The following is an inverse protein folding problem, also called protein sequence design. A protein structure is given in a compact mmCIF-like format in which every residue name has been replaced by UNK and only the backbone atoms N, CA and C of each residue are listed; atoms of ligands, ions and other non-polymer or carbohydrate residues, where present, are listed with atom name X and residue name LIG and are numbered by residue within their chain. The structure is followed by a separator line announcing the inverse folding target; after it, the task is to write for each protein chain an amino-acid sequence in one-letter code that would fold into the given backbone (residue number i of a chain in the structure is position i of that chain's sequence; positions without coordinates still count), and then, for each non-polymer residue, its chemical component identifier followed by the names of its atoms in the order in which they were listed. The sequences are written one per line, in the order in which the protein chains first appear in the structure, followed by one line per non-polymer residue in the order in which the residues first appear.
data_IF_145948270697
#
_entry.id   IF_145948270697
#
_cell.length_a   1.000
_cell.length_b   1.000
_cell.length_c   1.000
_cell.angle_alpha   90.00
_cell.angle_beta   90.00
_cell.angle_gamma   90.00
#
_symmetry.space_group_name_H-M   'P 1'
#
loop_
_entity.id
_entity.type
_entity.pdbx_description
1 polymer ?
#
# COMPACT_ATOMS: atom_id res chain seq x y z
N UNK A 1 17.69 13.08 -16.36
CA UNK A 1 17.95 13.72 -15.60
C UNK A 1 17.16 13.86 -13.89
N UNK A 2 18.09 14.87 -12.93
CA UNK A 2 16.66 14.80 -12.02
C UNK A 2 15.48 15.49 -12.10
N UNK A 3 14.47 15.41 -11.07
CA UNK A 3 13.85 16.85 -11.39
C UNK A 3 14.34 18.06 -10.39
N UNK A 4 13.32 18.78 -10.73
CA UNK A 4 13.76 19.97 -9.94
C UNK A 4 13.49 20.36 -8.84
N UNK A 5 12.04 19.67 -8.51
CA UNK A 5 11.92 19.09 -7.25
C UNK A 5 12.69 18.58 -6.15
N UNK A 6 13.62 17.32 -6.92
CA UNK A 6 14.63 16.75 -6.18
C UNK A 6 15.61 17.62 -5.85
N UNK A 7 16.07 18.76 -6.49
CA UNK A 7 16.88 19.29 -5.98
C UNK A 7 16.36 20.23 -4.70
N UNK A 8 15.27 20.79 -5.08
CA UNK A 8 14.46 21.03 -3.59
C UNK A 8 14.37 21.07 -2.46
N UNK A 9 14.18 19.82 -2.18
CA UNK A 9 14.34 18.58 -1.22
C UNK A 9 15.35 18.32 -0.88
N UNK A 10 16.51 18.06 -1.76
CA UNK A 10 17.81 17.91 -1.23
C UNK A 10 18.35 19.22 -0.55
N UNK A 11 18.00 20.68 -0.55
CA UNK A 11 18.33 21.74 0.19
C UNK A 11 17.47 21.81 0.81
N UNK A 12 16.48 21.49 1.48
CA UNK A 12 15.61 21.09 2.37
C UNK A 12 16.18 20.52 3.27
N UNK A 13 16.41 19.20 3.23
CA UNK A 13 17.02 18.17 4.36
C UNK A 13 18.69 18.44 4.74
N UNK A 14 19.42 19.24 3.70
CA UNK A 14 20.60 19.68 3.96
C UNK A 14 21.21 20.74 4.94
N UNK A 15 20.29 21.95 4.69
CA UNK A 15 19.87 22.73 5.14
C UNK A 15 19.42 23.08 6.84
N UNK A 16 18.22 21.47 7.63
CA UNK A 16 18.73 21.42 8.53
C UNK A 16 20.12 20.81 9.65
N UNK A 17 20.70 20.02 8.75
CA UNK A 17 21.14 19.49 9.02
C UNK A 17 22.80 19.95 9.25
N UNK A 18 22.69 21.12 8.09
CA UNK A 18 24.31 21.61 8.36
C UNK A 18 24.08 23.08 9.16
N UNK A 19 22.73 23.39 9.78
CA UNK A 19 22.61 24.49 10.43
C UNK A 19 22.92 24.02 12.07
N UNK A 20 24.15 24.14 12.69
CA UNK A 20 24.26 24.35 14.05
C UNK A 20 23.16 25.38 15.16
N UNK A 21 22.49 26.76 14.47
CA UNK A 21 21.95 27.73 15.49
C UNK A 21 20.40 27.41 14.66
N UNK A 22 19.73 26.67 16.39
CA UNK A 22 18.39 26.29 16.11
C UNK A 22 17.75 27.67 15.35
N UNK A 23 17.35 28.89 15.98
CA UNK A 23 17.21 29.69 15.28
C UNK A 23 16.90 30.11 13.99
N UNK A 24 17.97 29.89 13.40
CA UNK A 24 18.87 29.51 12.04
C UNK A 24 18.07 28.76 11.03
N UNK A 25 17.99 27.49 11.61
CA UNK A 25 17.13 26.17 11.14
C UNK A 25 15.69 26.90 10.96
N UNK A 26 15.05 27.49 12.20
CA UNK A 26 13.48 28.23 12.04
C UNK A 26 13.28 28.96 10.74
N UNK A 27 13.89 29.78 10.91
CA UNK A 27 14.33 31.08 10.24
C UNK A 27 14.21 30.15 8.25
N UNK A 28 15.47 29.90 8.53
CA UNK A 28 15.94 28.42 7.32
C UNK A 28 14.22 27.99 6.61
N UNK A 29 13.59 27.19 7.53
CA UNK A 29 12.90 25.92 6.88
C UNK A 29 11.73 27.46 6.88
N UNK A 30 11.16 28.40 7.39
CA UNK A 30 10.36 29.67 6.75
C UNK A 30 10.58 29.72 5.76
N UNK A 31 11.91 30.23 5.35
CA UNK A 31 11.97 30.68 4.29
C UNK A 31 11.46 29.84 3.08
N UNK A 32 12.25 28.47 3.13
CA UNK A 32 12.28 27.47 2.47
C UNK A 32 10.74 27.42 2.20
N UNK A 33 9.84 26.99 3.16
CA UNK A 33 8.33 27.14 3.04
C UNK A 33 7.76 27.67 2.12
N UNK A 34 8.26 29.20 2.00
CA UNK A 34 7.69 29.94 1.06
C UNK A 34 8.20 30.11 -0.22
N UNK A 35 9.41 29.65 -0.53
CA UNK A 35 10.37 28.99 -1.66
C UNK A 35 9.68 28.08 -2.51
N UNK A 36 9.08 26.88 -1.70
CA UNK A 36 8.10 25.81 -1.83
C UNK A 36 6.61 25.96 -2.28
N UNK A 37 6.23 26.62 -1.45
CA UNK A 37 4.78 27.39 -1.93
C UNK A 37 4.97 28.10 -3.67
N UNK A 38 6.12 28.85 -3.41
CA UNK A 38 6.08 29.26 -5.26
C UNK A 38 6.44 28.66 -6.14
N UNK A 39 6.73 27.17 -5.95
CA UNK A 39 6.91 26.03 -6.63
C UNK A 39 5.62 25.67 -7.63
N UNK A 40 4.66 25.76 -6.79
CA UNK A 40 3.24 25.11 -7.62
C UNK A 40 2.99 26.09 -8.64
N UNK A 41 3.35 27.72 -8.53
CA UNK A 41 3.43 28.68 -9.63
C UNK A 41 4.14 27.49 -10.91
N UNK A 42 4.65 26.33 -10.91
CA UNK A 42 5.25 25.93 -11.82
C UNK A 42 3.95 25.07 -12.80
N UNK A 43 3.04 24.63 -11.96
CA UNK A 43 2.03 23.72 -12.30
C UNK A 43 0.16 24.72 -12.85
N UNK A 44 0.54 25.85 -12.16
CA UNK A 44 -0.81 26.74 -12.37
C UNK A 44 -0.50 27.52 -13.51
N UNK A 45 0.74 27.72 -13.70
CA UNK A 45 0.98 28.94 -14.65
C UNK A 45 1.51 27.80 -16.25
N UNK A 46 1.16 28.33 -17.49
CA UNK A 46 2.15 27.87 -18.68
C UNK A 46 3.65 28.34 -18.55
N UNK A 47 4.10 28.84 -18.03
CA UNK A 47 5.61 29.16 -17.56
C UNK A 47 6.64 28.04 -17.10
N UNK A 48 7.12 27.16 -18.07
CA UNK A 48 7.97 26.26 -17.73
C UNK A 48 9.33 27.18 -16.96
N UNK A 49 9.43 28.47 -16.93
CA UNK A 49 10.36 29.11 -16.80
C UNK A 49 10.26 29.60 -15.21
N UNK A 50 9.45 29.24 -14.69
CA UNK A 50 9.14 29.38 -13.26
C UNK A 50 10.12 28.49 -12.39
N UNK A 51 11.04 27.47 -12.68
CA UNK A 51 11.18 26.15 -11.93
C UNK A 51 13.18 27.50 -11.63
N UNK A 52 13.55 27.86 -13.00
CA UNK A 52 15.08 28.80 -12.53
C UNK A 52 14.62 29.16 -11.16
N UNK A 53 13.37 30.10 -11.06
CA UNK A 53 13.54 31.29 -9.92
C UNK A 53 13.44 30.51 -8.80
N UNK A 54 12.14 29.21 -8.57
CA UNK A 54 12.18 28.37 -7.46
C UNK A 54 13.56 28.09 -7.18
N UNK A 55 14.55 27.48 -7.83
CA UNK A 55 15.41 27.08 -7.48
C UNK A 55 16.32 28.03 -6.63
N UNK A 56 16.24 29.21 -7.76
CA UNK A 56 17.13 29.94 -7.00
C UNK A 56 16.73 30.71 -5.70
N UNK A 57 15.65 30.93 -5.37
CA UNK A 57 14.89 31.20 -4.36
C UNK A 57 14.72 30.50 -3.07
N UNK A 58 15.26 29.39 -3.52
CA UNK A 58 15.65 27.90 -2.16
C UNK A 58 16.71 28.44 -2.22
N UNK A 59 17.67 28.37 -3.33
CA UNK A 59 19.05 28.39 -2.37
C UNK A 59 19.70 29.47 -2.09
N UNK A 60 18.98 30.45 -2.06
CA UNK A 60 19.37 32.02 -1.74
C UNK A 60 18.48 31.86 0.05
N UNK A 61 17.38 31.56 -0.06
CA UNK A 61 17.08 31.13 1.24
C UNK A 61 17.81 30.44 2.14
N UNK A 62 18.34 29.25 1.52
CA UNK A 62 19.41 28.44 1.96
C UNK A 62 20.83 28.69 2.96
N UNK A 63 20.98 29.68 1.69
CA UNK A 63 22.27 30.55 2.20
C UNK A 63 22.26 31.68 3.23
N UNK A 64 21.08 32.25 3.20
CA UNK A 64 21.34 33.61 3.93
C UNK A 64 20.29 33.31 5.15
N UNK A 65 19.48 32.35 5.15
CA UNK A 65 19.21 32.18 6.78
C UNK A 65 20.42 32.13 7.85
N UNK A 66 21.51 31.45 7.62
CA UNK A 66 22.58 31.20 8.69
C UNK A 66 23.25 32.26 9.36
N UNK A 67 22.55 32.72 10.45
CA UNK A 67 23.52 33.98 11.21
C UNK A 67 24.76 33.88 11.96
N UNK A 68 25.44 32.48 11.74
CA UNK A 68 26.44 32.09 12.56
C UNK A 68 26.95 30.69 11.52
N UNK A 69 28.67 31.65 11.56
CA UNK A 69 29.31 30.69 10.29
C UNK A 69 29.43 29.19 10.62
N UNK A 70 29.12 28.30 9.69
CA UNK A 70 29.19 27.18 9.69
C UNK A 70 30.45 26.46 10.56
N UNK A 71 30.07 25.49 11.36
CA UNK A 71 31.38 24.82 11.94
C UNK A 71 31.79 23.28 11.02
N UNK A 72 32.96 23.11 11.68
CA UNK A 72 33.54 22.09 11.08
C UNK A 72 33.37 21.50 9.37
N UNK A 73 33.61 19.99 8.97
CA UNK A 73 33.45 19.90 7.15
C UNK A 73 31.68 20.08 7.36
N UNK A 74 31.85 20.28 5.58
CA UNK A 74 30.26 20.31 5.56
C UNK A 74 30.40 18.90 4.99
N UNK A 75 29.41 18.21 4.43
CA UNK A 75 29.05 16.97 3.99
C UNK A 75 27.60 16.46 4.13
N UNK A 76 27.15 17.56 3.21
CA UNK A 76 25.62 17.27 2.21
C UNK A 76 25.44 16.09 1.93
N UNK A 77 24.09 15.13 2.63
CA UNK A 77 23.91 13.82 2.13
C UNK A 77 22.90 14.06 0.93
N UNK A 78 22.49 12.71 0.69
CA UNK A 78 21.83 12.52 -0.59
C UNK A 78 20.84 11.86 0.34
N UNK A 79 19.46 12.71 0.83
CA UNK A 79 18.31 11.73 1.36
C UNK A 79 17.65 10.66 0.81
N UNK A 80 17.71 9.32 1.92
CA UNK A 80 17.06 8.21 1.28
C UNK A 80 16.03 8.36 1.00
N UNK A 81 14.74 9.43 1.21
CA UNK A 81 13.43 9.37 0.46
C UNK A 81 13.73 9.42 -0.98
N UNK A 82 14.64 10.48 -1.28
CA UNK A 82 15.65 11.03 -2.59
C UNK A 82 15.52 9.71 -3.37
N UNK A 83 16.53 8.45 -3.14
CA UNK A 83 17.14 7.21 -3.67
C UNK A 83 15.86 6.71 -3.92
N UNK A 84 15.86 5.95 -5.62
CA UNK A 84 15.43 5.05 -5.64
C UNK A 84 15.42 3.70 -4.50
N UNK A 85 14.57 3.70 -3.80
CA UNK A 85 14.29 2.38 -2.99
C UNK A 85 13.93 1.42 -4.08
N UNK A 86 14.01 0.16 -3.98
CA UNK A 86 13.22 -0.74 -4.02
C UNK A 86 11.88 -0.75 -3.48
N UNK A 87 10.61 -0.93 -4.12
CA UNK A 87 9.44 -1.25 -2.72
C UNK A 87 9.46 -1.73 -1.91
N UNK A 88 9.02 -1.74 -1.14
CA UNK A 88 9.18 -2.24 0.48
C UNK A 88 8.07 -3.39 0.20
N UNK A 89 8.72 -4.65 0.30
CA UNK A 89 7.67 -5.95 0.25
C UNK A 89 7.55 -6.29 -0.88
N UNK A 90 7.28 -7.58 -1.42
CA UNK A 90 7.40 -8.54 -2.60
C UNK A 90 5.91 -7.80 -3.42
N UNK A 91 5.87 -7.47 -4.69
CA UNK A 91 4.37 -6.61 -5.67
C UNK A 91 3.20 -7.78 -4.99
N UNK A 92 3.55 -9.09 -5.43
CA UNK A 92 2.45 -9.58 -5.02
C UNK A 92 1.26 -9.99 -3.57
N UNK A 93 2.05 -9.33 -2.16
CA UNK A 93 1.80 -9.29 -0.96
C UNK A 93 0.71 -8.19 -1.13
N UNK A 94 1.75 -7.03 -1.80
CA UNK A 94 1.41 -5.72 -2.14
C UNK A 94 0.23 -5.46 -2.54
N UNK A 95 -0.70 -6.66 -3.75
CA UNK A 95 -1.49 -6.90 -4.57
C UNK A 95 -2.51 -7.49 -3.66
N UNK A 96 -2.33 -8.87 -3.25
CA UNK A 96 -3.47 -9.43 -2.34
C UNK A 96 -4.26 -8.53 -1.46
N UNK A 97 -3.30 -7.40 -0.30
CA UNK A 97 -2.96 -6.94 0.25
C UNK A 97 -3.96 -5.86 -0.05
N UNK A 98 -3.82 -5.20 -1.54
CA UNK A 98 -4.61 -3.98 -1.98
C UNK A 98 -6.02 -4.66 -2.38
N UNK A 99 -5.99 -5.99 -2.24
CA UNK A 99 -7.70 -6.46 -2.87
C UNK A 99 -8.46 -6.71 -1.98
N UNK A 100 -7.79 -7.23 -0.85
CA UNK A 100 -8.75 -7.92 0.36
C UNK A 100 -9.11 -6.36 0.96
N UNK A 101 -8.29 -5.18 1.34
CA UNK A 101 -8.60 -3.87 2.45
C UNK A 101 -9.27 -3.18 1.10
N UNK A 102 -9.46 -3.21 0.10
CA UNK A 102 -9.81 -2.08 -1.02
C UNK A 102 -9.26 -1.02 -1.10
N UNK A 103 -7.93 -1.16 -1.05
CA UNK A 103 -6.95 0.29 -0.86
C UNK A 103 -5.91 0.20 -1.85
N UNK A 104 -5.54 1.33 -2.10
CA UNK A 104 -4.57 1.32 -3.44
C UNK A 104 -3.29 0.77 -2.94
N UNK A 105 -2.44 0.30 -3.71
CA UNK A 105 -0.98 -0.39 -3.90
C UNK A 105 -0.06 0.64 -3.04
N UNK A 106 0.08 1.66 -3.16
CA UNK A 106 0.50 2.95 -2.32
C UNK A 106 0.77 3.19 -0.66
N UNK A 107 -0.88 2.90 -0.95
CA UNK A 107 -1.53 3.01 1.21
C UNK A 107 -0.81 1.83 1.44
N UNK A 108 -1.16 0.24 1.10
CA UNK A 108 -0.94 -0.80 1.37
C UNK A 108 0.71 -0.94 1.96
N UNK A 109 1.76 -0.24 0.77
CA UNK A 109 2.90 -0.05 0.93
C UNK A 109 3.60 0.57 2.31
N UNK A 110 2.61 1.68 2.95
CA UNK A 110 3.18 2.70 3.52
C UNK A 110 2.36 2.44 4.92
N UNK A 111 1.10 1.99 4.93
CA UNK A 111 0.21 1.93 6.07
C UNK A 111 0.44 0.07 6.75
N UNK A 112 -0.27 -0.75 5.64
CA UNK A 112 -0.28 -2.10 6.43
C UNK A 112 0.65 -2.68 6.24
N UNK A 113 1.61 -2.43 5.26
CA UNK A 113 2.75 -3.75 5.03
C UNK A 113 3.75 -3.39 6.59
N UNK A 114 4.06 -2.19 7.20
CA UNK A 114 4.52 -2.53 8.12
C UNK A 114 4.53 -3.09 9.58
N UNK A 115 3.06 -2.98 9.92
CA UNK A 115 2.59 -3.55 10.92
C UNK A 115 3.05 -5.17 10.59
N UNK A 116 2.53 -5.11 9.03
CA UNK A 116 2.31 -6.94 9.00
C UNK A 116 4.09 -7.66 9.19
N UNK A 117 5.40 -6.69 8.59
CA UNK A 117 6.67 -6.98 8.73
C UNK A 117 6.50 -6.87 10.23
N UNK A 118 6.22 -6.44 11.35
CA UNK A 118 6.70 -6.17 12.76
C UNK A 118 6.45 -7.93 13.27
N UNK A 119 4.85 -8.07 13.04
CA UNK A 119 4.65 -9.54 13.59
C UNK A 119 5.20 -10.46 12.91
N UNK A 120 5.65 -10.12 11.85
CA UNK A 120 6.47 -11.58 10.72
C UNK A 120 7.97 -11.91 11.25
N UNK A 121 8.36 -10.89 11.17
CA UNK A 121 10.03 -10.79 11.44
C UNK A 121 11.06 -10.98 12.50
N UNK A 122 11.42 -11.93 12.68
CA UNK A 122 12.45 -12.29 13.91
C UNK A 122 12.89 -11.46 14.86
N UNK A 123 13.58 -10.39 14.07
CA UNK A 123 14.12 -9.24 14.45
C UNK A 123 13.45 -8.42 15.14
N UNK A 124 12.11 -8.05 15.14
CA UNK A 124 10.74 -7.55 16.22
C UNK A 124 10.99 -8.14 17.38
N UNK A 125 10.19 -7.01 18.07
CA UNK A 125 10.01 -7.86 19.52
C UNK A 125 8.51 -8.40 19.67
N UNK A 126 7.90 -8.33 19.16
CA UNK A 126 6.73 -9.11 18.30
C UNK A 126 6.59 -10.29 17.41
N UNK A 127 7.15 -10.25 16.54
CA UNK A 127 8.19 -10.96 15.54
C UNK A 127 8.20 -12.49 15.48
N UNK A 128 7.78 -13.62 15.22
CA UNK A 128 8.02 -14.74 15.01
C UNK A 128 7.55 -14.90 13.55
N UNK A 129 8.82 -15.51 12.93
CA UNK A 129 8.00 -16.16 11.42
C UNK A 129 7.79 -17.50 11.39
N UNK A 130 7.70 -18.50 12.72
CA UNK A 130 7.21 -19.70 12.70
C UNK A 130 5.59 -19.83 12.51
N UNK A 131 4.82 -18.24 13.11
CA UNK A 131 3.75 -18.27 13.22
C UNK A 131 3.20 -17.97 11.74
N UNK A 132 1.94 -18.62 11.34
CA UNK A 132 1.61 -18.55 9.74
C UNK A 132 0.54 -18.43 9.80
N UNK A 133 -0.45 -18.38 11.26
CA UNK A 133 -2.00 -17.91 11.15
C UNK A 133 -2.15 -16.75 10.39
N UNK A 134 -1.50 -15.39 10.80
CA UNK A 134 -1.78 -14.25 9.24
C UNK A 134 -1.83 -14.53 8.62
N UNK A 135 -0.39 -15.18 7.87
CA UNK A 135 -0.15 -15.26 6.37
C UNK A 135 -1.03 -16.66 5.88
N UNK A 136 -1.66 -17.49 6.35
CA UNK A 136 -2.65 -18.34 5.73
C UNK A 136 -4.11 -17.66 5.94
N UNK A 137 -4.63 -16.97 6.88
CA UNK A 137 -6.06 -16.72 6.50
C UNK A 137 -5.84 -14.80 5.51
N UNK A 138 -4.68 -14.46 5.16
CA UNK A 138 -4.40 -13.81 4.28
C UNK A 138 -4.47 -14.32 2.55
N UNK A 139 -4.03 -15.36 2.73
CA UNK A 139 -3.65 -16.51 1.69
C UNK A 139 -2.53 -16.03 0.60
N UNK A 140 -1.52 -15.84 2.05
CA UNK A 140 0.15 -15.65 1.51
C UNK A 140 0.26 -17.01 1.19
N UNK A 141 1.17 -17.04 -0.16
CA UNK A 141 2.45 -18.89 -0.19
C UNK A 141 2.90 -18.67 0.22
N UNK A 142 3.60 -19.98 0.51
CA UNK A 142 4.87 -20.18 1.58
C UNK A 142 6.16 -19.20 1.47
N UNK A 143 6.32 -19.10 -0.14
CA UNK A 143 7.49 -17.69 -0.45
C UNK A 143 7.15 -16.39 -0.58
N UNK A 144 5.58 -15.81 -0.43
CA UNK A 144 5.10 -14.67 0.13
C UNK A 144 5.65 -14.19 2.08
N UNK A 145 5.19 -15.68 2.68
CA UNK A 145 5.37 -15.56 4.14
C UNK A 145 7.11 -15.16 4.43
N UNK A 146 7.46 -16.15 3.93
CA UNK A 146 9.24 -16.35 3.98
C UNK A 146 9.71 -14.73 3.18
N UNK A 147 9.13 -14.52 2.13
CA UNK A 147 9.28 -13.00 2.06
C UNK A 147 9.42 -12.07 2.36
N UNK A 148 8.00 -12.01 3.71
CA UNK A 148 7.89 -10.95 4.48
C UNK A 148 8.58 -11.07 5.89
N UNK A 149 9.09 -12.35 6.40
CA UNK A 149 9.80 -13.04 7.73
C UNK A 149 11.29 -12.07 6.74
N UNK A 150 11.50 -11.60 6.02
CA UNK A 150 13.05 -11.18 5.44
C UNK A 150 14.26 -12.27 5.22
N UNK A 151 13.62 -13.52 4.78
CA UNK A 151 14.26 -14.61 5.26
C UNK A 151 14.97 -14.76 3.46
N UNK A 152 15.96 -15.36 3.21
CA UNK A 152 16.64 -15.97 1.93
C UNK A 152 16.32 -17.49 1.96
N UNK A 153 15.27 -17.53 0.53
CA UNK A 153 14.94 -19.34 0.30
C UNK A 153 16.06 -19.92 0.14
N UNK A 154 17.41 -19.27 -0.13
CA UNK A 154 18.23 -20.44 -0.40
C UNK A 154 18.03 -21.04 1.41
N UNK A 155 18.77 -20.45 2.50
CA UNK A 155 18.59 -20.81 3.81
C UNK A 155 18.11 -22.46 4.52
N UNK A 156 19.11 -23.32 4.77
CA UNK A 156 17.94 -24.65 5.21
C UNK A 156 17.12 -24.56 5.91
N UNK A 157 17.27 -23.38 6.66
CA UNK A 157 15.94 -22.72 7.92
C UNK A 157 14.71 -22.14 6.78
N UNK A 158 15.13 -22.10 6.17
CA UNK A 158 13.83 -21.53 5.04
C UNK A 158 13.51 -22.20 4.69
N UNK A 159 14.22 -23.09 3.63
CA UNK A 159 13.50 -24.47 3.20
C UNK A 159 12.67 -25.31 4.07
N UNK A 160 13.25 -25.46 5.39
CA UNK A 160 12.21 -26.22 6.33
C UNK A 160 10.91 -25.40 6.86
N UNK A 161 11.22 -23.99 6.81
CA UNK A 161 10.00 -23.26 7.36
C UNK A 161 8.93 -23.09 5.68
N UNK A 162 9.19 -23.09 4.55
CA UNK A 162 8.08 -23.67 3.83
C UNK A 162 7.68 -24.84 3.99
N UNK A 163 8.20 -26.08 4.25
CA UNK A 163 7.78 -27.17 4.56
C UNK A 163 6.51 -27.61 5.62
N UNK A 164 6.98 -26.72 6.73
CA UNK A 164 6.22 -26.63 7.75
C UNK A 164 4.91 -24.98 7.22
N UNK A 165 4.79 -24.38 6.57
CA UNK A 165 3.84 -23.73 6.24
C UNK A 165 2.92 -24.34 5.08
N UNK A 166 3.66 -25.15 4.29
CA UNK A 166 2.38 -26.02 3.55
C UNK A 166 1.71 -27.26 4.49
N UNK A 167 2.30 -28.07 5.05
CA UNK A 167 1.64 -28.67 5.89
C UNK A 167 0.82 -28.22 6.78
N UNK A 168 0.87 -26.71 7.24
CA UNK A 168 0.01 -25.85 7.98
C UNK A 168 -1.23 -25.57 7.15
N UNK A 169 -0.62 -24.90 5.65
CA UNK A 169 -2.15 -25.09 4.69
C UNK A 169 -2.42 -26.38 4.43
N UNK A 170 -2.28 -27.44 4.49
CA UNK A 170 -2.84 -28.89 3.92
C UNK A 170 -3.71 -28.96 5.09
N UNK A 171 -3.65 -28.92 6.40
CA UNK A 171 -4.74 -29.06 7.43
C UNK A 171 -5.75 -28.06 7.62
N UNK A 172 -5.40 -26.48 7.29
CA UNK A 172 -6.44 -25.66 7.02
C UNK A 172 -7.78 -25.34 6.10
N UNK A 173 -6.87 -26.34 4.77
CA UNK A 173 -7.29 -26.97 3.78
C UNK A 173 -8.40 -27.79 4.46
N UNK A 174 -7.94 -28.85 4.76
CA UNK A 174 -8.74 -30.11 5.53
C UNK A 174 -9.98 -29.76 6.12
N UNK A 175 -9.47 -28.69 7.33
CA UNK A 175 -10.90 -28.34 7.95
C UNK A 175 -11.91 -27.64 7.58
N UNK A 176 -11.75 -26.77 6.51
CA UNK A 176 -12.42 -26.18 5.91
C UNK A 176 -13.63 -26.74 5.07
N UNK A 177 -12.93 -27.91 4.23
CA UNK A 177 -13.82 -29.21 3.37
C UNK A 177 -14.48 -29.39 4.53
N UNK A 178 -14.47 -29.76 5.60
CA UNK A 178 -15.31 -30.81 6.53
C UNK A 178 -16.72 -29.62 7.23
N UNK A 179 -15.91 -28.61 7.38
CA UNK A 179 -17.40 -27.67 7.38
C UNK A 179 -18.38 -27.27 6.44
N UNK A 180 -17.92 -27.13 5.18
CA UNK A 180 -19.02 -26.88 4.12
C UNK A 180 -19.84 -28.16 3.98
N UNK A 181 -19.30 -29.62 4.49
CA UNK A 181 -19.89 -31.12 4.20
C UNK A 181 -20.81 -30.76 5.54
N UNK A 182 -20.81 -30.10 6.50
CA UNK A 182 -21.84 -30.29 7.38
C UNK A 182 -22.97 -29.21 7.28
N UNK A 183 -22.82 -28.32 6.61
CA UNK A 183 -24.10 -27.61 6.59
C UNK A 183 -24.62 -27.60 5.69
N UNK A 184 -24.48 -28.87 4.34
CA UNK A 184 -25.62 -29.61 3.70
C UNK A 184 -26.41 -30.42 4.06
N UNK A 185 -26.76 -30.93 5.40
CA UNK A 185 -26.58 -31.89 5.95
C UNK A 185 -27.92 -31.06 6.83
N UNK A 186 -29.12 -30.58 6.35
CA UNK A 186 -30.28 -30.34 7.16
C UNK A 186 -30.85 -31.54 6.79
N UNK A 187 -31.92 -32.56 7.93
CA UNK A 187 -32.47 -33.61 7.90
C UNK A 187 -33.66 -33.33 7.41
N UNK A 188 -34.24 -33.82 5.99
CA UNK A 188 -34.92 -33.70 5.52
C UNK A 188 -36.58 -34.46 6.32
N UNK A 189 -37.55 -33.55 6.35
CA UNK A 189 -38.49 -33.83 7.37
C UNK A 189 -39.48 -34.72 6.09
N UNK A 190 -40.10 -35.73 6.26
CA UNK A 190 -40.55 -36.48 5.08
C UNK A 190 -42.20 -36.46 4.82
N UNK A 191 -42.09 -36.53 3.30
CA UNK A 191 -43.46 -35.92 2.53
C UNK A 191 -44.91 -36.72 3.07
N UNK A 192 -46.26 -36.55 3.49
CA UNK A 192 -47.08 -37.00 3.79
C UNK A 192 -48.45 -36.25 3.28
N UNK A 193 -48.85 -36.96 2.01
CA UNK A 193 -50.41 -37.02 1.63
C UNK A 193 -50.58 -36.06 0.35
N UNK A 194 -50.31 -36.10 -0.86
CA UNK A 194 -51.43 -35.77 -1.59
C UNK A 194 -52.91 -36.33 -1.90
N UNK A 195 -53.76 -35.70 -2.15
CA UNK A 195 -54.54 -35.90 -3.14
C UNK A 195 -55.50 -34.64 -3.93
N UNK A 196 -55.86 -35.10 -4.96
CA UNK A 196 -55.94 -35.28 -6.23
C UNK A 196 -56.29 -34.32 -7.48
N UNK A 197 -56.20 -34.63 -9.25
CA UNK A 197 -56.07 -33.11 -9.70
C UNK A 197 -57.25 -33.06 -10.46
N UNK A 198 -57.03 -31.77 -11.90
CA UNK A 198 -57.60 -31.33 -12.66
C UNK A 198 -59.12 -30.72 -12.79
N UNK A 199 -59.18 -29.53 -13.52
CA UNK A 199 -58.60 -29.24 -15.11
C UNK A 199 -58.09 -27.84 -15.59
N UNK A 200 -57.64 -27.91 -17.12
CA UNK A 200 -56.99 -26.81 -17.56
C UNK A 200 -58.56 -25.91 -18.37
N UNK A 201 -57.96 -24.44 -18.55
CA UNK A 201 -57.96 -23.49 -19.20
C UNK A 201 -57.00 -22.58 -19.35
N UNK A 202 -56.63 -22.44 -20.28
CA UNK A 202 -55.87 -21.21 -21.45
C UNK A 202 -56.75 -20.89 -22.37
N UNK A 203 -57.04 -19.63 -22.93
CA UNK A 203 -56.29 -18.59 -22.61
C UNK A 203 -56.95 -16.89 -22.62
N UNK A 204 -56.72 -16.13 -22.17
CA UNK A 204 -56.72 -15.00 -22.66
C UNK A 204 -55.26 -13.82 -23.11
N UNK A 205 -54.83 -13.73 -24.05
CA UNK A 205 -54.09 -13.01 -24.47
C UNK A 205 -54.64 -11.25 -23.67
N UNK A 206 -53.75 -10.60 -23.59
CA UNK A 206 -53.77 -8.91 -23.95
C UNK A 206 -52.32 -8.39 -23.60
N UNK A 207 -51.99 -8.53 -24.82
CA UNK A 207 -51.06 -6.74 -25.21
C UNK A 207 -51.28 -6.12 -24.24
N UNK A 208 -50.06 -5.56 -23.67
CA UNK A 208 -50.08 -4.18 -23.67
C UNK A 208 -48.25 -3.70 -23.64
N UNK A 209 -47.90 -3.27 -24.77
CA UNK A 209 -47.00 -2.23 -25.00
C UNK A 209 -45.90 -1.39 -23.80
N UNK A 210 -45.07 -1.78 -23.19
CA UNK A 210 -44.14 -0.75 -22.56
C UNK A 210 -42.75 -0.39 -22.93
N UNK A 211 -42.76 1.07 -23.03
CA UNK A 211 -42.37 1.88 -24.12
C UNK A 211 -40.79 1.41 -23.70
N UNK A 212 -39.56 1.38 -24.65
CA UNK A 212 -38.64 1.22 -24.59
C UNK A 212 -37.50 2.49 -24.12
N UNK A 213 -36.27 1.93 -23.14
CA UNK A 213 -35.78 2.72 -22.00
C UNK A 213 -34.32 3.38 -22.53
N UNK A 214 -34.56 4.88 -22.72
CA UNK A 214 -33.96 5.76 -23.13
C UNK A 214 -32.36 5.92 -23.30
N UNK A 215 -31.78 5.63 -24.16
CA UNK A 215 -30.24 5.77 -24.18
C UNK A 215 -29.90 7.35 -23.97
N UNK A 216 -29.47 7.38 -22.82
CA UNK A 216 -28.84 9.03 -22.79
C UNK A 216 -27.07 8.71 -22.61
N UNK A 217 -26.31 8.90 -24.09
CA UNK A 217 -24.90 9.00 -23.77
C UNK A 217 -24.50 10.27 -23.09
N UNK A 218 -23.79 10.42 -21.97
CA UNK A 218 -23.25 11.45 -21.43
C UNK A 218 -21.52 10.89 -20.74
N UNK A 219 -20.42 11.69 -21.31
CA UNK A 219 -19.53 11.42 -21.52
C UNK A 219 -18.79 10.28 -22.60
#
# INVERSE_FOLDING_TARGET
DKDASDFLNWVHWNNASLFTHAPSVRRGTSTLLQADRAMMGRFLNTAHRSTYWTQHLTALAASTANEVPLEGRIFPSYPHYLRRSSPAGRGSIVEKLAELCGTNKAITREEFLHPLFMITQDDSLLGDSTVFDVSLELGLTAEEHLSLAGLPVSRRSSKALIKDYQAAEEVLRASQVTEEDVETATPATPDVDSPPPVPEVEPVEEEDSGPQPGQTTLF
#
